data_IF_619343191801
#
_entry.id   IF_619343191801
#
_cell.length_a   1.000
_cell.length_b   1.000
_cell.length_c   1.000
_cell.angle_alpha   90.00
_cell.angle_beta   90.00
_cell.angle_gamma   90.00
#
_symmetry.space_group_name_H-M   'P 1'
#
loop_
_entity.id
_entity.type
_entity.pdbx_description
1 polymer ?
#
# COMPACT_ATOMS: atom_id res chain seq x y z
N UNK A 1 0.24 21.53 -10.41
CA UNK A 1 0.56 20.22 -9.48
C UNK A 1 -1.24 19.82 -8.89
N UNK A 2 -1.48 18.40 -9.73
CA UNK A 2 -2.16 17.64 -8.73
C UNK A 2 -1.93 17.51 -7.27
N UNK A 3 -3.10 17.68 -6.18
CA UNK A 3 -2.80 17.50 -5.04
C UNK A 3 -3.15 16.02 -4.84
N UNK A 4 -2.33 15.29 -4.34
CA UNK A 4 -2.55 13.93 -3.94
C UNK A 4 -3.31 13.71 -2.81
N UNK A 5 -4.30 13.07 -2.74
CA UNK A 5 -4.82 12.97 -1.55
C UNK A 5 -4.19 11.86 -0.55
N UNK A 6 -3.97 12.14 0.38
CA UNK A 6 -3.31 11.34 1.11
C UNK A 6 -4.32 10.61 2.31
N UNK A 7 -4.53 9.68 3.09
CA UNK A 7 -5.26 8.64 3.49
C UNK A 7 -4.18 8.13 4.95
N UNK A 8 -4.66 8.27 6.22
CA UNK A 8 -4.10 7.81 7.26
C UNK A 8 -5.34 6.82 7.78
N UNK A 9 -4.76 5.51 7.99
CA UNK A 9 -5.88 4.63 8.47
C UNK A 9 -5.32 4.49 9.84
N UNK A 10 -6.27 4.17 10.89
CA UNK A 10 -6.03 3.64 12.12
C UNK A 10 -7.33 2.39 12.51
N UNK A 11 -6.66 1.14 12.93
CA UNK A 11 -7.44 0.18 13.15
C UNK A 11 -8.36 0.32 14.61
N UNK A 12 -8.98 -0.63 15.21
CA UNK A 12 -9.96 -0.55 16.55
C UNK A 12 -8.40 -0.50 17.46
N UNK A 13 -8.80 -0.30 18.63
CA UNK A 13 -8.01 0.02 19.75
C UNK A 13 -7.40 -1.46 20.11
N UNK A 14 -8.50 -2.44 20.35
CA UNK A 14 -7.97 -3.87 20.69
C UNK A 14 -7.16 -4.50 19.98
N UNK A 15 -7.76 -4.74 18.46
CA UNK A 15 -7.12 -5.56 17.26
C UNK A 15 -6.28 -5.12 16.42
N UNK A 16 -6.13 -3.65 15.98
CA UNK A 16 -5.38 -2.83 15.33
C UNK A 16 -6.27 -3.19 13.60
N UNK A 17 -4.67 -3.29 12.72
CA UNK A 17 -5.24 -2.89 11.38
C UNK A 17 -5.08 -4.75 11.06
N UNK A 18 -5.80 -5.32 10.39
CA UNK A 18 -5.82 -6.58 9.95
C UNK A 18 -4.72 -6.93 8.82
N UNK A 19 -4.18 -7.64 8.32
CA UNK A 19 -3.33 -7.82 6.82
C UNK A 19 -3.60 -7.71 6.15
N UNK A 20 -4.98 -7.71 5.61
CA UNK A 20 -5.63 -7.07 5.03
C UNK A 20 -5.76 -5.48 4.39
N UNK A 21 -5.77 -4.85 5.19
CA UNK A 21 -5.67 -3.46 5.28
C UNK A 21 -4.32 -2.63 5.34
N UNK A 22 -3.59 -3.81 6.20
CA UNK A 22 -1.59 -3.50 5.81
C UNK A 22 -1.25 -3.88 4.76
N UNK A 23 -1.86 -4.62 3.50
CA UNK A 23 -1.41 -4.88 2.48
C UNK A 23 -1.80 -4.09 1.44
N UNK A 24 -3.06 -3.33 1.70
CA UNK A 24 -3.74 -2.16 0.54
C UNK A 24 -2.74 -1.02 1.38
N UNK A 25 -1.80 -1.27 2.73
CA UNK A 25 -1.29 0.02 2.51
C UNK A 25 0.10 0.45 2.24
N UNK A 26 0.38 1.60 1.56
CA UNK A 26 1.62 2.25 0.86
C UNK A 26 3.02 2.30 1.81
N UNK A 27 2.48 2.65 3.15
CA UNK A 27 3.12 2.81 4.12
C UNK A 27 2.94 2.35 5.63
N UNK A 28 3.90 1.69 6.37
CA UNK A 28 3.11 1.45 7.60
C UNK A 28 3.88 2.32 8.77
N UNK A 29 3.47 3.02 9.83
CA UNK A 29 3.84 3.87 10.66
C UNK A 29 3.13 3.22 11.89
N UNK A 30 4.74 3.30 12.36
CA UNK A 30 4.81 2.39 13.83
C UNK A 30 5.23 3.95 14.83
N UNK A 31 4.38 4.09 15.88
CA UNK A 31 4.72 5.11 17.04
C UNK A 31 5.69 4.16 17.74
N UNK A 32 7.40 5.09 18.03
CA UNK A 32 7.78 3.86 19.04
C UNK A 32 7.30 3.92 20.02
N UNK A 33 7.37 2.85 21.31
CA UNK A 33 6.55 2.04 22.35
C UNK A 33 7.69 0.98 23.19
N UNK A 34 7.21 1.29 24.40
CA UNK A 34 7.94 0.52 25.05
C UNK A 34 7.52 -1.17 24.90
N UNK A 35 8.84 -2.25 24.31
CA UNK A 35 8.76 -3.77 23.59
C UNK A 35 7.75 -4.14 24.56
N UNK A 36 7.91 -3.99 26.13
CA UNK A 36 6.94 -4.50 27.10
C UNK A 36 5.56 -4.05 26.98
N UNK A 37 4.91 -2.74 26.43
CA UNK A 37 3.47 -2.76 26.45
C UNK A 37 3.89 -1.31 25.12
N UNK A 38 3.30 -2.23 24.06
CA UNK A 38 3.28 -1.52 22.45
C UNK A 38 1.59 -1.12 22.23
N UNK A 39 0.58 -1.26 23.02
CA UNK A 39 -0.43 -1.09 22.81
C UNK A 39 -0.30 0.89 23.35
N UNK A 40 -0.88 1.59 22.48
CA UNK A 40 -1.36 2.77 22.83
C UNK A 40 -3.06 3.14 22.41
N UNK A 41 -3.45 3.98 23.69
CA UNK A 41 -4.63 4.34 23.28
C UNK A 41 -4.92 4.83 21.69
N UNK A 42 -6.17 4.36 21.19
CA UNK A 42 -6.25 4.85 20.08
C UNK A 42 -6.01 6.50 19.92
N UNK A 43 -6.94 7.46 20.85
CA UNK A 43 -7.22 8.78 20.39
C UNK A 43 -5.38 9.13 21.04
N UNK A 44 -4.47 8.67 21.63
CA UNK A 44 -3.45 9.10 21.61
C UNK A 44 -2.37 9.03 20.69
N UNK A 45 -3.04 7.78 19.83
CA UNK A 45 -2.17 7.51 18.60
C UNK A 45 -2.36 8.47 17.35
N UNK A 46 -3.64 8.92 17.13
CA UNK A 46 -4.15 9.88 16.70
C UNK A 46 -3.55 10.89 16.75
N UNK A 47 -3.41 11.81 18.19
CA UNK A 47 -2.76 12.53 18.63
C UNK A 47 -1.02 13.01 17.96
N UNK A 48 -0.63 11.95 18.62
CA UNK A 48 0.71 11.91 18.04
C UNK A 48 1.10 12.00 16.49
N UNK A 49 0.18 11.24 15.65
CA UNK A 49 0.47 11.62 14.36
C UNK A 49 0.07 13.14 13.57
N UNK A 50 -0.78 13.69 14.48
CA UNK A 50 -1.48 15.06 14.01
C UNK A 50 -0.36 15.75 14.57
N UNK A 51 -0.17 16.10 15.29
CA UNK A 51 1.33 16.52 16.43
C UNK A 51 2.11 16.66 15.25
N UNK A 52 3.20 15.40 14.86
CA UNK A 52 4.15 15.29 13.31
C UNK A 52 3.80 16.02 12.22
N UNK A 53 2.35 15.79 11.73
CA UNK A 53 2.18 16.33 10.68
C UNK A 53 2.11 17.81 10.75
N UNK A 54 1.76 18.35 12.19
CA UNK A 54 1.21 19.89 12.70
C UNK A 54 3.26 20.45 12.15
N UNK A 55 3.87 20.36 12.61
CA UNK A 55 5.60 20.41 12.79
C UNK A 55 5.66 20.68 10.97
N UNK A 56 5.72 19.50 10.51
CA UNK A 56 5.76 19.64 8.87
C UNK A 56 4.68 20.40 8.13
N UNK A 57 3.99 21.35 8.14
CA UNK A 57 3.06 22.34 7.87
C UNK A 57 3.56 23.39 8.48
N UNK A 58 4.39 23.70 9.76
CA UNK A 58 4.83 25.02 10.13
C UNK A 58 6.29 25.26 9.97
N UNK A 59 7.10 24.02 9.67
CA UNK A 59 8.34 24.08 8.91
C UNK A 59 8.49 24.67 7.46
N UNK A 60 8.92 25.44 7.15
CA UNK A 60 9.01 25.71 5.74
C UNK A 60 10.14 24.48 4.71
N UNK A 61 9.25 23.51 4.62
CA UNK A 61 10.04 22.31 3.95
C UNK A 61 10.60 22.49 2.78
N UNK A 62 11.56 23.49 2.51
CA UNK A 62 12.46 23.55 1.24
C UNK A 62 12.90 22.68 0.76
N UNK A 63 12.37 21.54 0.81
CA UNK A 63 13.14 20.14 0.11
C UNK A 63 12.41 19.66 -1.03
N UNK A 64 13.42 19.77 -1.67
CA UNK A 64 13.02 19.35 -3.47
C UNK A 64 13.37 17.84 -3.08
N UNK A 65 12.29 17.65 -2.76
CA UNK A 65 11.94 16.04 -3.24
C UNK A 65 11.22 15.86 -4.37
N UNK A 66 12.24 14.82 -4.93
CA UNK A 66 11.39 14.59 -6.39
C UNK A 66 10.19 13.67 -5.84
N UNK A 67 9.34 14.68 -6.73
CA UNK A 67 7.61 14.33 -6.86
C UNK A 67 7.28 13.52 -7.54
N UNK A 68 7.53 11.97 -7.23
CA UNK A 68 7.40 10.79 -8.11
C UNK A 68 6.05 10.69 -8.53
N UNK A 69 5.82 11.01 -10.02
CA UNK A 69 4.62 10.82 -10.62
C UNK A 69 3.77 9.18 -10.35
N UNK A 70 3.94 8.90 -9.22
CA UNK A 70 2.97 7.67 -9.07
C UNK A 70 1.79 7.88 -9.39
N UNK A 71 1.65 6.49 -9.94
CA UNK A 71 -0.02 6.18 -10.65
C UNK A 71 -1.06 6.38 -9.25
N UNK A 72 -2.05 6.46 -10.02
CA UNK A 72 -3.15 6.64 -8.96
C UNK A 72 -3.28 5.06 -8.22
N UNK A 73 -3.61 4.85 -7.12
CA UNK A 73 -3.90 3.27 -6.76
C UNK A 73 -4.57 2.93 -7.18
N UNK A 74 -6.01 3.00 -7.82
CA UNK A 74 -6.91 2.77 -8.62
C UNK A 74 -6.47 1.66 -9.80
N UNK A 75 -5.44 2.50 -10.64
CA UNK A 75 -4.79 1.81 -11.49
C UNK A 75 -3.93 0.54 -10.99
N UNK A 76 -2.46 0.70 -10.06
CA UNK A 76 -2.59 -0.33 -9.14
C UNK A 76 -3.53 -1.80 -8.82
N UNK A 77 -4.64 -1.44 -8.52
CA UNK A 77 -5.77 -1.78 -7.99
C UNK A 77 -6.62 -3.07 -9.19
N UNK A 78 -6.39 -2.37 -10.83
CA UNK A 78 -6.94 -2.80 -11.84
C UNK A 78 -6.02 -3.47 -12.37
N UNK A 79 -4.65 -3.47 -12.16
CA UNK A 79 -3.46 -4.26 -12.07
C UNK A 79 -3.41 -5.51 -11.95
N UNK A 80 -3.98 -5.65 -10.55
CA UNK A 80 -4.07 -7.00 -9.65
C UNK A 80 -5.10 -7.80 -10.28
N UNK A 81 -6.40 -7.33 -10.31
CA UNK A 81 -7.43 -7.65 -11.01
C UNK A 81 -7.14 -8.73 -12.57
N UNK A 82 -6.60 -8.07 -13.31
CA UNK A 82 -6.18 -8.37 -14.51
C UNK A 82 -4.82 -9.05 -14.37
N UNK A 83 -4.16 -9.60 -13.38
CA UNK A 83 -3.05 -10.40 -13.39
C UNK A 83 -3.16 -11.70 -12.80
N UNK A 84 -4.02 -11.53 -11.37
CA UNK A 84 -4.86 -12.49 -10.70
C UNK A 84 -6.15 -13.60 -11.81
N UNK A 85 -6.81 -12.88 -12.60
CA UNK A 85 -7.48 -13.20 -13.61
C UNK A 85 -6.69 -14.26 -14.48
N UNK A 86 -5.54 -13.68 -14.83
CA UNK A 86 -4.05 -14.42 -15.82
C UNK A 86 -4.07 -15.45 -15.50
N UNK A 87 -3.52 -15.03 -13.98
CA UNK A 87 -2.82 -16.53 -13.42
C UNK A 87 -3.71 -17.40 -13.02
N UNK A 88 -4.93 -17.54 -12.79
CA UNK A 88 -6.29 -18.24 -12.85
C UNK A 88 -6.31 -18.92 -13.73
N UNK A 89 -6.12 -18.44 -15.02
CA UNK A 89 -6.79 -18.79 -16.54
C UNK A 89 -5.34 -20.27 -16.64
N UNK A 90 -4.52 -19.67 -16.10
CA UNK A 90 -3.29 -20.78 -15.93
C UNK A 90 -3.08 -21.60 -14.81
N UNK A 91 -4.06 -21.87 -14.87
CA UNK A 91 -3.47 -22.76 -13.21
C UNK A 91 -2.46 -22.35 -12.60
N UNK A 92 -2.39 -20.95 -12.06
CA UNK A 92 -0.83 -21.24 -11.62
C UNK A 92 -1.36 -21.67 -10.02
N UNK A 93 -2.46 -20.96 -9.39
CA UNK A 93 -3.32 -21.48 -8.19
C UNK A 93 -3.46 -22.63 -7.67
N UNK A 94 -2.58 -23.62 -7.69
CA UNK A 94 -3.03 -24.67 -7.55
C UNK A 94 -3.28 -25.77 -6.39
N UNK A 95 -3.31 -24.86 -5.20
CA UNK A 95 -4.19 -24.89 -4.32
C UNK A 95 -5.10 -23.63 -3.83
N UNK A 96 -6.47 -24.11 -3.69
CA UNK A 96 -7.13 -23.32 -3.62
C UNK A 96 -7.13 -22.04 -1.83
N UNK A 97 -6.44 -23.00 -1.02
CA UNK A 97 -6.37 -22.40 0.24
C UNK A 97 -5.49 -21.86 0.40
N UNK A 98 -4.26 -22.21 -0.43
CA UNK A 98 -3.23 -21.05 -0.68
C UNK A 98 -3.42 -20.11 -1.42
N UNK A 99 -4.43 -19.63 -2.60
CA UNK A 99 -4.34 -19.06 -3.53
C UNK A 99 -4.58 -17.36 -2.43
N UNK A 100 -5.38 -17.62 -1.78
CA UNK A 100 -5.83 -16.23 -0.36
C UNK A 100 -4.44 -15.37 -0.20
N UNK A 101 -3.42 -16.75 0.01
CA UNK A 101 -2.06 -16.05 0.58
C UNK A 101 -0.87 -15.56 -0.87
N UNK A 102 -0.95 -16.35 -1.36
CA UNK A 102 0.15 -16.27 -2.96
C UNK A 102 -0.34 -14.93 -3.62
N UNK A 103 -1.76 -14.79 -3.55
CA UNK A 103 -2.25 -13.08 -4.44
C UNK A 103 -1.72 -12.07 -3.19
N UNK A 104 -1.84 -12.50 -2.34
CA UNK A 104 -1.79 -11.21 -1.09
C UNK A 104 -0.17 -10.88 -1.29
N UNK A 105 0.63 -11.75 -1.38
CA UNK A 105 2.46 -11.88 -1.25
C UNK A 105 2.68 -11.12 -2.67
N UNK A 106 1.47 -11.79 -3.93
CA UNK A 106 2.26 -10.76 -5.08
C UNK A 106 1.72 -9.41 -5.13
N UNK A 107 0.55 -8.88 -4.20
CA UNK A 107 0.02 -7.83 -4.62
C UNK A 107 1.17 -7.19 -3.30
N UNK A 108 1.83 -7.68 -2.33
CA UNK A 108 2.73 -6.95 -1.49
C UNK A 108 4.12 -6.45 -1.82
N UNK A 109 4.56 -7.25 -3.40
CA UNK A 109 5.57 -7.33 -3.80
C UNK A 109 5.79 -5.61 -4.68
N UNK A 110 4.11 -5.47 -5.60
CA UNK A 110 4.14 -4.55 -6.21
C UNK A 110 3.63 -3.35 -5.65
N UNK A 111 3.04 -3.12 -4.56
CA UNK A 111 2.27 -2.01 -3.73
C UNK A 111 4.02 -1.69 -2.88
N UNK A 112 4.70 -1.65 -2.67
CA UNK A 112 6.40 -1.49 -2.20
C UNK A 112 7.11 -0.81 -3.81
N UNK A 113 6.82 -0.94 -4.88
CA UNK A 113 7.50 -0.69 -5.85
C UNK A 113 7.28 0.88 -6.55
N UNK A 114 6.63 1.80 -5.99
CA UNK A 114 6.32 2.85 -6.31
C UNK A 114 6.14 3.26 -7.55
N UNK A 115 5.73 2.49 -8.35
CA UNK A 115 5.48 2.49 -9.69
C UNK A 115 4.61 3.60 -10.31
N UNK A 116 5.21 4.48 -11.50
CA UNK A 116 4.50 5.21 -12.16
C UNK A 116 3.51 4.69 -13.37
N UNK A 117 2.84 5.38 -13.85
CA UNK A 117 1.83 4.96 -14.54
C UNK A 117 1.90 4.45 -15.83
N UNK A 118 3.44 5.18 -16.52
CA UNK A 118 4.11 4.37 -17.52
C UNK A 118 4.52 2.66 -16.78
N UNK A 119 5.08 2.45 -16.24
CA UNK A 119 5.40 1.24 -15.59
C UNK A 119 4.04 0.01 -15.31
N UNK A 120 3.29 0.61 -15.17
CA UNK A 120 2.07 -0.07 -14.73
C UNK A 120 1.70 -0.62 -16.35
N UNK A 121 1.39 0.22 -17.24
CA UNK A 121 0.99 0.06 -18.54
C UNK A 121 2.16 -1.23 -19.22
N UNK A 122 3.46 -0.92 -19.16
CA UNK A 122 4.07 -1.76 -18.72
C UNK A 122 4.52 -2.99 -19.12
N UNK A 123 4.00 -3.33 -17.61
CA UNK A 123 3.53 -4.35 -16.81
C UNK A 123 2.21 -5.36 -17.82
N UNK A 124 1.03 -4.47 -17.70
CA UNK A 124 0.34 -4.75 -18.50
C UNK A 124 0.58 -5.68 -19.90
N UNK A 125 1.70 -4.71 -20.63
CA UNK A 125 2.41 -5.85 -21.68
C UNK A 125 2.73 -6.55 -21.66
N UNK A 126 3.57 -6.45 -20.75
CA UNK A 126 4.36 -8.01 -20.04
C UNK A 126 3.33 -8.92 -20.30
N UNK A 127 1.78 -8.86 -19.21
CA UNK A 127 1.04 -9.42 -19.17
C UNK A 127 0.96 -9.86 -20.31
N UNK A 128 0.40 -9.25 -21.55
CA UNK A 128 -0.50 -9.28 -22.58
C UNK A 128 0.51 -10.03 -23.59
N UNK A 129 1.47 -9.94 -23.40
CA UNK A 129 2.50 -10.54 -24.09
C UNK A 129 2.73 -11.58 -24.36
N UNK A 130 2.53 -12.79 -22.90
CA UNK A 130 2.49 -13.63 -22.33
C UNK A 130 1.40 -14.43 -22.82
N UNK A 131 -0.02 -13.78 -22.97
CA UNK A 131 -0.95 -14.73 -23.62
C UNK A 131 -0.91 -15.30 -25.11
N UNK A 132 -0.24 -14.46 -26.08
CA UNK A 132 -0.11 -15.11 -26.92
C UNK A 132 0.99 -16.18 -27.14
#
# INVERSE_FOLDING_TARGET
MQKKKIGIVFGPEQSGLNNEHISLSDYILKIPSNKKFSSINLSHAVTIVCYELSKTIFRDISSNKKIYDLAPKKELINFYKILEKKLEEKNFFMVDERKKITVQKIRNIFSKSLLNVNEIKILHGIIKSLEK
#
